data_IF_267035515111
#
_entry.id   IF_267035515111
#
_cell.length_a   1.000
_cell.length_b   1.000
_cell.length_c   1.000
_cell.angle_alpha   90.00
_cell.angle_beta   90.00
_cell.angle_gamma   90.00
#
_symmetry.space_group_name_H-M   'P 1'
#
loop_
_entity.id
_entity.type
_entity.pdbx_description
1 polymer ?
#
# COMPACT_ATOMS: atom_id res chain seq x y z
N UNK A 1 14.66 -22.00 -16.92
CA UNK A 1 14.75 -21.12 -15.39
C UNK A 1 13.27 -20.15 -15.66
N UNK A 2 12.12 -20.82 -14.86
CA UNK A 2 10.68 -20.57 -14.83
C UNK A 2 10.74 -19.33 -12.79
N UNK A 3 11.39 -17.78 -13.32
CA UNK A 3 11.29 -16.99 -12.03
C UNK A 3 9.99 -16.78 -11.85
N UNK A 4 9.89 -16.91 -10.44
CA UNK A 4 8.55 -16.56 -10.04
C UNK A 4 8.48 -15.40 -9.72
N UNK A 5 7.82 -14.56 -10.39
CA UNK A 5 7.48 -13.23 -10.58
C UNK A 5 6.39 -13.11 -9.08
N UNK A 6 6.93 -12.12 -8.63
CA UNK A 6 6.11 -11.61 -7.17
C UNK A 6 5.28 -10.47 -7.57
N UNK A 7 3.89 -10.35 -7.25
CA UNK A 7 3.58 -8.95 -7.67
C UNK A 7 3.41 -8.33 -6.42
N UNK A 8 4.48 -6.97 -6.94
CA UNK A 8 4.52 -6.00 -6.07
C UNK A 8 3.48 -4.91 -6.14
N UNK A 9 3.42 -5.01 -4.54
CA UNK A 9 1.65 -3.79 -4.39
C UNK A 9 2.76 -3.21 -3.52
N UNK A 10 2.58 -1.69 -3.57
CA UNK A 10 3.19 -0.50 -2.81
C UNK A 10 2.53 -0.77 -1.49
N UNK A 11 0.75 -1.20 -1.43
CA UNK A 11 0.20 -1.12 -0.08
C UNK A 11 0.39 -1.91 0.85
N UNK A 12 1.21 -3.09 0.61
CA UNK A 12 1.98 -3.96 1.05
C UNK A 12 2.84 -3.66 2.16
N UNK A 13 3.67 -2.16 1.96
CA UNK A 13 4.53 -1.80 2.73
C UNK A 13 3.97 -0.21 3.38
N UNK A 14 3.04 -0.04 3.43
CA UNK A 14 2.96 1.20 3.60
C UNK A 14 1.78 1.06 5.15
N UNK A 15 2.37 0.46 5.73
CA UNK A 15 2.12 0.43 7.30
C UNK A 15 1.70 1.03 8.58
N UNK A 16 2.82 1.92 8.79
CA UNK A 16 2.78 3.22 9.76
C UNK A 16 2.34 4.45 8.94
N UNK A 17 2.09 5.23 9.88
CA UNK A 17 1.86 7.26 9.41
C UNK A 17 3.01 7.44 9.31
N UNK A 18 4.41 7.27 9.19
CA UNK A 18 5.81 7.19 9.03
C UNK A 18 5.67 7.01 7.35
N UNK A 19 5.65 6.25 6.87
CA UNK A 19 6.13 5.41 5.79
C UNK A 19 4.62 5.65 4.83
N UNK A 20 3.64 6.28 4.73
CA UNK A 20 2.09 7.01 4.35
C UNK A 20 2.94 8.24 4.30
N UNK A 21 3.58 9.35 5.12
CA UNK A 21 4.10 10.34 5.09
C UNK A 21 4.80 10.74 4.04
N UNK A 22 5.78 9.94 3.64
CA UNK A 22 7.17 9.82 2.96
C UNK A 22 7.03 9.36 1.78
N UNK A 23 5.91 8.34 1.08
CA UNK A 23 5.17 8.22 0.02
C UNK A 23 4.28 9.11 -0.57
N UNK A 24 4.10 10.00 0.24
CA UNK A 24 3.00 10.72 -0.18
C UNK A 24 3.85 12.01 -0.49
N UNK A 25 4.74 12.25 0.69
CA UNK A 25 5.66 13.44 0.32
C UNK A 25 6.36 13.81 -1.34
N UNK A 26 7.07 12.30 -1.57
CA UNK A 26 7.27 11.77 -2.94
C UNK A 26 6.65 12.29 -4.39
N UNK A 27 5.01 11.80 -3.58
CA UNK A 27 4.10 11.83 -4.63
C UNK A 27 3.80 13.13 -5.34
N UNK A 28 3.67 13.99 -3.72
CA UNK A 28 3.61 15.21 -3.61
C UNK A 28 4.72 16.17 -4.94
N UNK A 29 6.24 15.50 -4.66
CA UNK A 29 7.00 16.66 -5.28
C UNK A 29 6.69 15.89 -6.35
N UNK A 30 5.97 15.28 -7.20
CA UNK A 30 6.10 15.00 -8.64
C UNK A 30 5.46 15.65 -9.43
N UNK A 31 5.12 16.63 -8.75
CA UNK A 31 3.74 17.82 -9.20
C UNK A 31 2.65 17.29 -10.39
N UNK A 32 3.23 15.78 -10.41
CA UNK A 32 1.63 15.08 -11.23
C UNK A 32 0.42 14.49 -10.76
N UNK A 33 -0.46 15.16 -11.01
CA UNK A 33 -2.08 15.43 -10.17
C UNK A 33 -2.75 13.42 -10.89
N UNK A 34 -2.07 13.47 -11.54
CA UNK A 34 -2.16 11.32 -11.91
C UNK A 34 -1.64 10.46 -11.22
N UNK A 35 -0.51 10.45 -10.50
CA UNK A 35 0.45 10.04 -9.91
C UNK A 35 0.20 10.53 -7.92
N UNK A 36 -0.29 12.18 -7.97
CA UNK A 36 -0.86 11.93 -6.63
C UNK A 36 -1.67 11.08 -6.35
N UNK A 37 -2.93 11.19 -7.43
CA UNK A 37 -4.49 10.74 -7.03
C UNK A 37 -3.83 8.57 -7.17
N UNK A 38 -2.85 8.51 -7.62
CA UNK A 38 -2.36 7.18 -8.04
C UNK A 38 -1.86 6.72 -6.46
N UNK A 39 -1.33 7.65 -5.82
CA UNK A 39 -1.07 7.47 -5.03
C UNK A 39 -1.83 7.21 -3.57
N UNK A 40 -2.33 8.72 -3.27
CA UNK A 40 -3.50 8.19 -2.51
C UNK A 40 -4.33 6.73 -2.52
N UNK A 41 -4.63 6.71 -3.95
CA UNK A 41 -5.90 5.32 -3.99
C UNK A 41 -4.69 4.10 -2.82
N UNK A 42 -3.09 4.10 -3.62
CA UNK A 42 -2.54 2.34 -3.00
C UNK A 42 -2.84 3.21 -0.71
N UNK A 43 -2.39 4.14 -0.65
CA UNK A 43 -2.46 5.04 0.76
C UNK A 43 -3.85 4.41 1.14
N UNK A 44 -5.02 4.60 0.43
CA UNK A 44 -6.17 4.63 0.97
C UNK A 44 -6.58 2.95 1.24
N UNK A 45 -5.84 2.01 0.45
CA UNK A 45 -5.92 0.80 0.58
C UNK A 45 -5.22 0.28 1.61
N UNK A 46 -3.92 0.85 1.73
CA UNK A 46 -3.37 0.08 2.77
C UNK A 46 -3.77 0.27 4.19
N UNK A 47 -4.48 1.42 4.38
CA UNK A 47 -4.76 1.89 5.80
C UNK A 47 -6.03 1.18 5.97
N UNK A 48 -7.13 0.64 4.63
CA UNK A 48 -8.09 -0.49 4.63
C UNK A 48 -7.77 -1.81 5.13
N UNK A 49 -6.79 -1.74 4.74
CA UNK A 49 -5.94 -3.80 4.94
C UNK A 49 -5.36 -4.20 6.40
N UNK A 50 -5.28 -2.64 6.74
CA UNK A 50 -4.46 -2.29 8.33
C UNK A 50 -5.47 -2.49 9.43
N UNK A 51 -6.67 -1.93 9.09
CA UNK A 51 -7.79 -1.67 9.96
C UNK A 51 -8.49 -3.35 10.04
N UNK A 52 -8.85 -3.63 8.40
CA UNK A 52 -9.11 -5.42 8.56
C UNK A 52 -8.26 -6.26 9.38
N UNK A 53 -7.14 -5.96 9.37
CA UNK A 53 -5.82 -7.08 10.05
C UNK A 53 -6.42 -6.82 11.51
N UNK A 54 -6.25 -5.49 11.62
CA UNK A 54 -6.13 -5.45 13.47
C UNK A 54 -7.77 -6.13 14.02
N UNK A 55 -8.79 -6.06 13.10
CA UNK A 55 -10.12 -6.30 13.84
C UNK A 55 -10.45 -7.92 13.21
N UNK A 56 -9.74 -8.34 12.33
CA UNK A 56 -9.80 -9.85 12.35
C UNK A 56 -8.62 -10.80 13.33
N UNK A 57 -7.79 -10.23 13.07
CA UNK A 57 -6.08 -10.99 13.68
C UNK A 57 -6.35 -11.62 12.53
N UNK A 58 -6.14 -11.31 11.57
CA UNK A 58 -5.35 -12.00 10.43
C UNK A 58 -4.28 -11.06 9.90
N UNK A 59 -3.19 -12.03 9.65
CA UNK A 59 -1.99 -10.96 9.11
C UNK A 59 -2.81 -10.37 7.28
N UNK A 60 -1.91 -9.59 6.76
CA UNK A 60 -2.05 -8.83 6.15
C UNK A 60 -1.52 -10.01 4.43
N UNK A 61 -0.94 -11.08 4.64
CA UNK A 61 -0.64 -12.37 3.66
C UNK A 61 -2.33 -13.05 3.53
N UNK A 62 -2.90 -12.73 4.38
CA UNK A 62 -4.21 -14.00 4.22
C UNK A 62 -5.50 -13.13 3.65
N UNK A 63 -5.39 -11.68 3.44
CA UNK A 63 -6.25 -10.92 3.38
C UNK A 63 -6.31 -10.26 1.90
N UNK A 64 -4.88 -10.99 1.39
CA UNK A 64 -4.33 -10.63 -0.34
C UNK A 64 -4.94 -11.81 -1.34
N UNK A 65 -5.19 -13.65 -0.15
CA UNK A 65 -4.87 -14.60 -1.03
C UNK A 65 -6.40 -15.31 -1.07
N UNK A 66 -7.16 -14.61 -1.11
CA UNK A 66 -8.89 -14.82 -1.24
C UNK A 66 -9.35 -13.82 -2.17
#
# INVERSE_FOLDING_TARGET
MNEKLTDYDPADYLSSDESIAIFMSEALSTNDAGYIAHALGVVARAKGMTQVARETGLSRAHLKRN
#
